data_IF_643758743913
#
_entry.id   IF_643758743913
#
_cell.length_a   1.000
_cell.length_b   1.000
_cell.length_c   1.000
_cell.angle_alpha   90.00
_cell.angle_beta   90.00
_cell.angle_gamma   90.00
#
_symmetry.space_group_name_H-M   'P 1'
#
loop_
_entity.id
_entity.type
_entity.pdbx_description
1 polymer ?
2 non-polymer ?
3 non-polymer ?
4 water ?
#
# COMPACT_ATOMS: atom_id res chain seq x y z
N UNK A 1 -4.44 35.62 -3.06
CA UNK A 1 -3.99 35.86 -4.47
C UNK A 1 -3.69 34.56 -5.18
N UNK A 2 -3.19 34.67 -6.41
CA UNK A 2 -2.99 33.50 -7.29
C UNK A 2 -1.85 32.62 -6.82
N UNK A 3 -1.07 33.16 -5.89
CA UNK A 3 0.06 32.49 -5.28
C UNK A 3 -0.38 31.64 -4.11
N UNK A 4 -1.68 31.67 -3.81
CA UNK A 4 -2.28 30.78 -2.82
C UNK A 4 -1.72 29.37 -2.93
N UNK A 5 -0.99 28.93 -1.90
CA UNK A 5 -0.39 27.60 -1.96
C UNK A 5 -1.40 26.56 -1.50
N UNK A 6 -1.94 25.77 -2.43
CA UNK A 6 -2.67 24.59 -1.98
C UNK A 6 -1.67 23.45 -1.85
N UNK A 7 -1.50 22.93 -0.64
CA UNK A 7 -0.62 21.78 -0.41
C UNK A 7 -1.33 20.45 -0.69
N UNK A 8 -1.84 19.82 0.36
CA UNK A 8 -2.23 18.42 0.32
C UNK A 8 -3.42 17.99 -0.53
N UNK A 9 -3.13 17.34 -1.68
CA UNK A 9 -3.98 16.19 -1.88
C UNK A 9 -3.45 15.23 -0.80
N UNK A 10 -4.13 15.19 0.34
CA UNK A 10 -3.67 14.41 1.49
C UNK A 10 -3.88 12.92 1.24
N UNK A 11 -3.11 12.36 0.33
CA UNK A 11 -3.43 11.00 -0.05
C UNK A 11 -2.88 9.95 0.89
N UNK A 12 -3.67 8.89 1.04
CA UNK A 12 -3.31 7.81 1.94
C UNK A 12 -3.50 6.53 1.15
N UNK A 13 -2.43 5.75 1.05
CA UNK A 13 -2.42 4.54 0.25
C UNK A 13 -2.16 3.34 1.13
N UNK A 14 -2.89 2.25 0.90
CA UNK A 14 -2.57 0.99 1.62
C UNK A 14 -1.96 0.01 0.64
N UNK A 15 -0.75 -0.48 0.93
CA UNK A 15 -0.10 -1.50 0.12
C UNK A 15 -0.36 -2.85 0.76
N UNK A 16 -0.62 -3.86 -0.06
CA UNK A 16 -1.03 -5.17 0.48
C UNK A 16 -0.28 -6.28 -0.23
N UNK A 17 0.23 -7.24 0.55
CA UNK A 17 0.84 -8.47 0.02
C UNK A 17 0.21 -9.60 0.80
N UNK A 18 -0.16 -10.69 0.12
CA UNK A 18 -0.91 -11.74 0.83
C UNK A 18 -0.74 -13.10 0.17
N UNK A 19 -1.02 -14.15 0.94
CA UNK A 19 -1.02 -15.52 0.46
C UNK A 19 -2.17 -15.75 -0.52
N UNK A 20 -1.97 -16.70 -1.43
CA UNK A 20 -2.99 -17.16 -2.35
C UNK A 20 -4.28 -17.50 -1.60
N UNK A 21 -5.41 -17.03 -2.12
CA UNK A 21 -6.71 -17.34 -1.55
C UNK A 21 -7.17 -16.47 -0.38
N UNK A 22 -6.36 -15.49 0.02
CA UNK A 22 -6.73 -14.61 1.15
C UNK A 22 -8.04 -13.89 0.81
N UNK A 23 -9.01 -13.94 1.74
CA UNK A 23 -10.35 -13.38 1.49
C UNK A 23 -10.38 -11.86 1.63
N UNK A 24 -11.36 -11.25 0.96
CA UNK A 24 -11.61 -9.81 1.14
C UNK A 24 -11.90 -9.50 2.61
N UNK A 25 -12.63 -10.40 3.28
CA UNK A 25 -12.98 -10.20 4.69
C UNK A 25 -11.70 -10.16 5.57
N UNK A 26 -10.77 -11.06 5.31
CA UNK A 26 -9.53 -11.13 6.05
C UNK A 26 -8.73 -9.87 5.80
N UNK A 27 -8.57 -9.53 4.52
CA UNK A 27 -7.80 -8.33 4.18
C UNK A 27 -8.44 -7.10 4.82
N UNK A 28 -9.77 -7.01 4.78
CA UNK A 28 -10.44 -5.82 5.33
C UNK A 28 -10.18 -5.69 6.83
N UNK A 29 -10.23 -6.81 7.54
CA UNK A 29 -10.00 -6.78 9.02
C UNK A 29 -8.58 -6.34 9.36
N UNK A 30 -7.62 -6.83 8.59
CA UNK A 30 -6.25 -6.44 8.83
C UNK A 30 -6.02 -4.97 8.45
N UNK A 31 -6.64 -4.54 7.35
CA UNK A 31 -6.55 -3.16 6.90
C UNK A 31 -7.12 -2.24 7.98
N UNK A 32 -8.29 -2.59 8.51
CA UNK A 32 -8.96 -1.78 9.55
C UNK A 32 -8.07 -1.65 10.78
N UNK A 33 -7.46 -2.76 11.18
CA UNK A 33 -6.55 -2.75 12.32
C UNK A 33 -5.35 -1.84 12.07
N UNK A 34 -4.78 -1.94 10.88
CA UNK A 34 -3.58 -1.18 10.53
C UNK A 34 -3.87 0.32 10.50
N UNK A 35 -5.01 0.67 9.93
CA UNK A 35 -5.48 2.04 9.89
C UNK A 35 -5.70 2.57 11.31
N UNK A 36 -6.32 1.75 12.15
CA UNK A 36 -6.63 2.14 13.56
C UNK A 36 -5.38 2.49 14.33
N UNK A 37 -4.34 1.68 14.14
CA UNK A 37 -3.07 1.93 14.85
C UNK A 37 -2.54 3.31 14.56
N UNK A 38 -2.76 3.77 13.33
CA UNK A 38 -2.34 5.10 12.91
C UNK A 38 -3.43 6.15 12.92
N UNK A 39 -4.52 5.88 13.62
CA UNK A 39 -5.59 6.88 13.80
C UNK A 39 -6.17 7.36 12.49
N UNK A 40 -6.13 6.47 11.48
CA UNK A 40 -6.78 6.71 10.20
C UNK A 40 -8.07 5.90 10.05
N UNK A 41 -9.05 6.47 9.38
CA UNK A 41 -10.31 5.75 9.15
C UNK A 41 -10.24 5.14 7.77
N UNK A 42 -10.94 4.03 7.56
CA UNK A 42 -11.09 3.48 6.21
C UNK A 42 -11.64 4.50 5.25
N UNK A 43 -12.48 5.42 5.74
CA UNK A 43 -13.00 6.53 4.91
C UNK A 43 -11.91 7.41 4.26
N UNK A 44 -10.74 7.44 4.90
CA UNK A 44 -9.64 8.28 4.47
C UNK A 44 -8.77 7.66 3.38
N UNK A 45 -8.84 6.35 3.21
CA UNK A 45 -8.05 5.70 2.17
C UNK A 45 -8.43 6.19 0.79
N UNK A 46 -7.42 6.46 -0.04
CA UNK A 46 -7.62 6.80 -1.44
C UNK A 46 -7.54 5.61 -2.40
N UNK A 47 -6.65 4.65 -2.13
CA UNK A 47 -6.47 3.53 -3.07
C UNK A 47 -5.74 2.39 -2.39
N UNK A 48 -5.79 1.22 -3.02
CA UNK A 48 -5.02 0.09 -2.55
C UNK A 48 -3.94 -0.17 -3.60
N UNK A 49 -2.81 -0.74 -3.18
CA UNK A 49 -1.73 -1.03 -4.13
C UNK A 49 -1.16 -2.40 -3.86
N UNK A 50 -0.77 -3.10 -4.92
CA UNK A 50 -0.06 -4.37 -4.76
C UNK A 50 0.82 -4.60 -5.96
N UNK A 51 1.43 -5.77 -6.00
CA UNK A 51 2.31 -6.11 -7.12
C UNK A 51 1.55 -6.81 -8.24
N UNK A 52 1.96 -6.52 -9.48
CA UNK A 52 1.35 -7.14 -10.62
C UNK A 52 2.09 -8.42 -10.85
N UNK A 53 1.40 -9.38 -11.45
CA UNK A 53 2.08 -10.64 -11.79
C UNK A 53 1.05 -11.57 -12.36
N UNK A 54 1.36 -12.85 -12.39
CA UNK A 54 0.44 -13.72 -13.10
C UNK A 54 -0.71 -14.35 -12.30
N UNK A 55 -0.57 -14.41 -10.97
CA UNK A 55 -1.68 -14.87 -10.11
C UNK A 55 -2.93 -13.98 -10.23
N UNK A 56 -4.11 -14.60 -10.24
CA UNK A 56 -5.36 -13.85 -10.23
C UNK A 56 -5.53 -13.24 -8.85
N UNK A 57 -6.19 -12.09 -8.76
CA UNK A 57 -6.28 -11.39 -7.49
C UNK A 57 -7.74 -11.14 -7.01
N UNK A 58 -8.58 -12.21 -6.90
CA UNK A 58 -10.01 -11.91 -6.55
C UNK A 58 -10.27 -11.32 -5.13
N UNK A 59 -9.54 -11.76 -4.10
CA UNK A 59 -9.65 -11.11 -2.78
C UNK A 59 -9.41 -9.60 -2.84
N UNK A 60 -8.35 -9.18 -3.56
CA UNK A 60 -8.04 -7.75 -3.65
C UNK A 60 -9.06 -7.00 -4.47
N UNK A 61 -9.48 -7.61 -5.57
CA UNK A 61 -10.51 -6.98 -6.36
C UNK A 61 -11.81 -6.84 -5.59
N UNK A 62 -12.16 -7.86 -4.79
CA UNK A 62 -13.41 -7.78 -4.01
C UNK A 62 -13.29 -6.70 -2.96
N UNK A 63 -12.11 -6.60 -2.34
CA UNK A 63 -11.87 -5.53 -1.34
C UNK A 63 -12.02 -4.16 -1.98
N UNK A 64 -11.48 -4.00 -3.19
CA UNK A 64 -11.59 -2.71 -3.87
C UNK A 64 -13.08 -2.39 -4.09
N UNK A 65 -13.87 -3.39 -4.46
CA UNK A 65 -15.28 -3.18 -4.73
C UNK A 65 -16.02 -2.79 -3.46
N UNK A 66 -15.72 -3.48 -2.37
CA UNK A 66 -16.30 -3.13 -1.05
C UNK A 66 -16.02 -1.68 -0.69
N UNK A 67 -14.78 -1.26 -0.88
CA UNK A 67 -14.35 0.09 -0.54
C UNK A 67 -14.81 1.14 -1.52
N UNK A 68 -15.31 0.70 -2.68
CA UNK A 68 -15.58 1.62 -3.81
C UNK A 68 -14.38 2.52 -4.15
N UNK A 69 -13.19 1.91 -4.13
CA UNK A 69 -11.91 2.59 -4.25
C UNK A 69 -11.03 1.68 -5.12
N UNK A 70 -10.12 2.27 -5.89
CA UNK A 70 -9.36 1.45 -6.79
C UNK A 70 -8.23 0.64 -6.16
N UNK A 71 -7.89 -0.48 -6.81
CA UNK A 71 -6.66 -1.23 -6.54
C UNK A 71 -5.79 -1.21 -7.79
N UNK A 72 -4.52 -0.85 -7.58
CA UNK A 72 -3.52 -0.72 -8.63
C UNK A 72 -2.50 -1.79 -8.42
N UNK A 73 -2.13 -2.47 -9.50
CA UNK A 73 -1.09 -3.48 -9.47
C UNK A 73 0.11 -2.96 -10.22
N UNK A 74 1.22 -2.84 -9.50
CA UNK A 74 2.41 -2.17 -10.01
C UNK A 74 3.47 -3.17 -10.47
N UNK A 75 4.23 -2.78 -11.49
CA UNK A 75 5.28 -3.66 -12.00
C UNK A 75 6.32 -3.96 -10.92
N UNK A 76 6.80 -5.21 -10.86
CA UNK A 76 7.89 -5.55 -9.95
C UNK A 76 9.07 -4.57 -10.11
N UNK A 77 9.41 -4.21 -11.35
CA UNK A 77 10.56 -3.31 -11.56
C UNK A 77 10.31 -1.94 -10.94
N UNK A 78 9.05 -1.50 -10.92
CA UNK A 78 8.71 -0.25 -10.27
C UNK A 78 8.92 -0.34 -8.75
N UNK A 79 8.43 -1.41 -8.14
CA UNK A 79 8.57 -1.64 -6.69
C UNK A 79 10.04 -1.67 -6.28
N UNK A 80 10.88 -2.24 -7.13
CA UNK A 80 12.32 -2.32 -6.86
C UNK A 80 12.98 -0.96 -6.60
N UNK A 81 12.50 0.09 -7.27
CA UNK A 81 12.98 1.45 -7.06
C UNK A 81 12.95 1.89 -5.58
N UNK A 82 12.14 1.21 -4.77
CA UNK A 82 11.88 1.62 -3.37
C UNK A 82 12.59 0.74 -2.33
N UNK A 83 13.34 -0.25 -2.81
CA UNK A 83 14.17 -1.10 -1.96
C UNK A 83 14.92 -0.38 -0.84
N UNK A 84 15.66 0.70 -1.18
CA UNK A 84 16.46 1.40 -0.18
C UNK A 84 15.65 2.06 0.93
N UNK A 85 14.34 2.15 0.73
CA UNK A 85 13.48 2.88 1.65
C UNK A 85 12.60 1.96 2.48
N UNK A 86 12.64 0.66 2.21
CA UNK A 86 11.77 -0.28 2.92
C UNK A 86 12.15 -0.46 4.38
N UNK A 87 11.16 -0.80 5.19
CA UNK A 87 11.38 -0.95 6.63
C UNK A 87 11.38 -2.41 7.10
N UNK A 88 10.68 -3.29 6.38
CA UNK A 88 10.41 -4.64 6.90
C UNK A 88 10.59 -5.71 5.82
N UNK A 89 11.85 -6.05 5.51
CA UNK A 89 12.18 -7.06 4.49
C UNK A 89 11.48 -8.41 4.73
N UNK A 90 11.05 -9.05 3.65
CA UNK A 90 10.33 -10.31 3.69
C UNK A 90 11.07 -11.32 2.82
N UNK A 91 11.43 -12.46 3.42
CA UNK A 91 12.07 -13.54 2.69
C UNK A 91 11.18 -14.13 1.59
N UNK A 92 9.91 -14.37 1.91
CA UNK A 92 8.94 -14.85 0.91
C UNK A 92 8.80 -13.86 -0.26
N UNK A 93 8.57 -12.58 0.05
CA UNK A 93 8.43 -11.56 -1.00
C UNK A 93 9.69 -11.53 -1.87
N UNK A 94 10.85 -11.47 -1.25
CA UNK A 94 12.09 -11.34 -2.01
C UNK A 94 12.23 -12.53 -2.99
N UNK A 95 12.01 -13.74 -2.47
CA UNK A 95 12.15 -14.99 -3.23
C UNK A 95 11.20 -15.01 -4.41
N UNK A 96 9.94 -14.65 -4.15
CA UNK A 96 8.87 -14.75 -5.15
C UNK A 96 8.81 -13.60 -6.17
N UNK A 97 9.21 -12.39 -5.76
CA UNK A 97 8.92 -11.20 -6.54
C UNK A 97 10.14 -10.37 -6.93
N UNK A 98 11.24 -10.51 -6.18
CA UNK A 98 12.42 -9.66 -6.34
C UNK A 98 12.37 -8.40 -5.48
N UNK A 99 11.23 -8.20 -4.83
CA UNK A 99 10.97 -7.01 -4.00
C UNK A 99 10.93 -7.46 -2.55
N UNK A 100 11.58 -6.71 -1.65
CA UNK A 100 11.71 -7.14 -0.23
C UNK A 100 10.44 -6.97 0.60
N UNK A 101 9.53 -6.11 0.16
CA UNK A 101 8.23 -5.99 0.84
C UNK A 101 7.24 -5.45 -0.13
N UNK A 102 6.30 -6.29 -0.56
CA UNK A 102 5.28 -5.86 -1.51
C UNK A 102 4.43 -4.77 -0.89
N UNK A 103 4.02 -4.96 0.37
CA UNK A 103 3.11 -3.98 0.99
C UNK A 103 3.77 -2.61 1.09
N UNK A 104 4.99 -2.58 1.60
CA UNK A 104 5.68 -1.30 1.81
C UNK A 104 6.04 -0.63 0.47
N UNK A 105 6.60 -1.41 -0.45
CA UNK A 105 7.01 -0.85 -1.76
C UNK A 105 5.83 -0.41 -2.58
N UNK A 106 4.72 -1.16 -2.55
CA UNK A 106 3.55 -0.80 -3.38
C UNK A 106 2.88 0.47 -2.84
N UNK A 107 2.85 0.59 -1.52
CA UNK A 107 2.28 1.78 -0.88
C UNK A 107 3.06 3.04 -1.30
N UNK A 108 4.38 3.01 -1.16
CA UNK A 108 5.21 4.14 -1.52
C UNK A 108 5.06 4.46 -3.01
N UNK A 109 5.19 3.42 -3.85
CA UNK A 109 5.16 3.58 -5.32
C UNK A 109 3.89 4.23 -5.82
N UNK A 110 2.74 3.75 -5.36
CA UNK A 110 1.48 4.30 -5.80
C UNK A 110 1.29 5.72 -5.26
N UNK A 111 1.66 5.96 -4.00
CA UNK A 111 1.47 7.30 -3.43
C UNK A 111 2.23 8.34 -4.24
N UNK A 112 3.45 8.00 -4.62
CA UNK A 112 4.31 8.96 -5.37
C UNK A 112 3.82 9.18 -6.78
N UNK A 113 3.27 8.13 -7.41
CA UNK A 113 2.70 8.24 -8.76
C UNK A 113 1.43 9.03 -8.86
N UNK A 114 0.50 8.82 -7.92
CA UNK A 114 -0.71 9.62 -7.85
C UNK A 114 -0.42 11.03 -7.38
N UNK A 115 0.53 11.18 -6.45
CA UNK A 115 0.78 12.46 -5.77
C UNK A 115 1.81 13.37 -6.40
N UNK A 116 2.76 12.79 -7.12
CA UNK A 116 3.76 13.55 -7.87
C UNK A 116 4.83 14.18 -7.01
N UNK A 117 5.06 13.57 -5.84
CA UNK A 117 6.12 14.02 -4.95
C UNK A 117 6.45 12.88 -4.01
N UNK A 118 7.31 13.16 -3.04
CA UNK A 118 7.81 12.15 -2.11
C UNK A 118 6.73 11.65 -1.17
N UNK A 119 6.68 10.34 -0.99
CA UNK A 119 5.81 9.76 0.01
C UNK A 119 6.64 9.11 1.14
N UNK A 120 6.00 8.91 2.29
CA UNK A 120 6.64 8.29 3.44
C UNK A 120 5.71 7.20 3.98
N UNK A 121 6.29 6.11 4.46
CA UNK A 121 5.48 5.15 5.16
C UNK A 121 5.11 5.69 6.53
N UNK A 122 3.90 5.41 6.96
CA UNK A 122 3.43 5.82 8.31
C UNK A 122 4.12 5.02 9.39
N UNK A 123 4.57 3.83 9.03
CA UNK A 123 5.22 2.93 9.97
C UNK A 123 5.55 1.65 9.27
N UNK A 124 6.25 0.75 9.97
CA UNK A 124 6.45 -0.59 9.47
C UNK A 124 5.12 -1.30 9.16
N UNK A 125 5.14 -2.19 8.18
CA UNK A 125 3.92 -2.94 7.81
C UNK A 125 3.42 -3.74 8.99
N UNK A 126 2.10 -3.94 9.03
CA UNK A 126 1.47 -4.86 10.00
C UNK A 126 1.23 -6.20 9.30
N UNK A 127 1.56 -7.28 9.99
CA UNK A 127 1.56 -8.60 9.37
C UNK A 127 0.80 -9.63 10.21
N UNK A 128 0.08 -10.52 9.53
CA UNK A 128 -0.27 -11.82 10.13
C UNK A 128 0.31 -12.92 9.26
N UNK A 129 -0.16 -14.15 9.42
CA UNK A 129 0.46 -15.24 8.69
C UNK A 129 -0.03 -15.36 7.21
N UNK A 130 -1.10 -14.62 6.89
CA UNK A 130 -1.60 -14.66 5.54
C UNK A 130 -1.41 -13.36 4.76
N UNK A 131 -1.24 -12.23 5.45
CA UNK A 131 -1.14 -10.94 4.73
C UNK A 131 -0.31 -9.89 5.47
N UNK A 132 0.15 -8.87 4.73
CA UNK A 132 0.83 -7.74 5.33
C UNK A 132 0.23 -6.48 4.72
N UNK A 133 0.08 -5.45 5.53
CA UNK A 133 -0.45 -4.18 5.03
C UNK A 133 0.44 -3.02 5.49
N UNK A 134 0.74 -2.10 4.57
CA UNK A 134 1.49 -0.89 4.94
C UNK A 134 0.75 0.34 4.46
N UNK A 135 1.02 1.46 5.11
CA UNK A 135 0.34 2.72 4.75
C UNK A 135 1.36 3.77 4.36
N UNK A 136 1.07 4.50 3.29
CA UNK A 136 1.96 5.58 2.88
C UNK A 136 1.15 6.84 2.67
N UNK A 137 1.77 7.97 2.99
CA UNK A 137 1.13 9.28 2.86
C UNK A 137 2.03 10.27 2.13
N UNK A 138 1.42 11.11 1.32
CA UNK A 138 2.11 12.13 0.57
C UNK A 138 2.63 13.14 1.58
N UNK A 139 3.95 13.25 1.61
CA UNK A 139 4.71 14.02 2.59
C UNK A 139 4.81 15.47 2.15
N UNK A 140 3.98 16.34 2.74
CA UNK A 140 4.01 17.76 2.42
C UNK A 140 5.41 18.34 2.62
N UNK A 141 5.81 18.48 3.88
CA UNK A 141 4.93 19.03 4.91
C UNK A 141 5.49 20.33 5.47
N UNK A 142 5.65 21.33 4.60
CA UNK A 142 6.12 22.65 5.02
C UNK A 142 5.55 23.05 6.38
X LIG B 1 5.08 -8.26 2.09
X LIG B 1 4.71 -9.48 2.88
X LIG B 1 5.75 -8.66 0.86
X LIG B 1 5.99 -7.48 2.91
X LIG B 1 3.88 -7.53 1.80
X LIG C 1 8.81 -13.37 5.86
X LIG C 1 8.38 -13.85 7.17
X LIG C 1 7.88 -12.33 5.40
X LIG C 1 8.92 -14.40 4.85
X LIG C 1 10.14 -12.77 6.00
X LIG D 1 -5.01 -13.77 -4.21
X LIG D 1 -5.16 -15.16 -4.33
X LIG D 1 -6.09 -13.32 -3.23
X LIG D 1 -7.33 -13.55 -3.88
X LIG D 1 -5.96 -11.82 -2.95
X LIG D 1 -6.23 -11.15 -4.16
X LIG E 1 -6.06 -7.76 -11.34
X LIG E 1 -6.89 -7.12 -12.29
X LIG E 1 -4.78 -8.30 -11.97
X LIG E 1 -5.07 -9.01 -13.16
X LIG E 1 -4.13 -9.25 -10.97
X LIG E 1 -2.75 -9.00 -10.88
X LIG F 1 1.15 -19.36 -0.61
X LIG F 1 0.63 -18.20 -1.22
X LIG F 1 0.07 -20.14 0.14
X LIG F 1 0.07 -19.79 1.50
X LIG F 1 -1.30 -19.88 -0.47
X LIG F 1 -2.35 -20.11 0.45
#
# INVERSE_FOLDING_TARGET
GSHMPLPIPSLLIAGIGCRRGCSAEHLRALLERTLGEHGRSLAELDALASIDGKRDEPGLRQLATLLERPVHFLAPAVLHDYEPRLLSPSAVALRETGCSSVAEAAALALAERLGGGRADLLGAKRSDDRASIALARLLTERELP
SO4 S O1 O2 O3 O4
SO4 S O1 O2 O3 O4
GOL C1 O1 C2 O2 C3 O3
GOL C1 O1 C2 O2 C3 O3
GOL C1 O1 C2 O2 C3 O3
#
